data_IF_893894629099
#
_entry.id   IF_893894629099
#
_cell.length_a   1.000
_cell.length_b   1.000
_cell.length_c   1.000
_cell.angle_alpha   90.00
_cell.angle_beta   90.00
_cell.angle_gamma   90.00
#
_symmetry.space_group_name_H-M   'P 1'
#
loop_
_entity.id
_entity.type
_entity.pdbx_description
1 polymer ?
#
# COMPACT_ATOMS: atom_id res chain seq x y z
N UNK A 1 2.64 -22.08 15.35
CA UNK A 1 3.35 -21.87 14.01
C UNK A 1 2.24 -21.50 13.27
N UNK A 2 1.36 -22.75 12.76
CA UNK A 2 0.45 -22.78 12.25
C UNK A 2 -0.75 -21.34 12.02
N UNK A 3 -1.00 -21.01 13.27
CA UNK A 3 -1.41 -19.53 13.28
C UNK A 3 -0.71 -18.02 12.30
N UNK A 4 0.57 -18.20 12.80
CA UNK A 4 1.41 -17.25 12.21
C UNK A 4 1.35 -17.34 10.48
N UNK A 5 1.26 -18.52 9.87
CA UNK A 5 1.02 -18.26 8.85
C UNK A 5 -0.27 -17.98 8.53
N UNK A 6 -1.34 -18.46 8.79
CA UNK A 6 -2.42 -17.78 8.67
C UNK A 6 -2.94 -16.20 8.68
N UNK A 7 -2.14 -15.38 9.57
CA UNK A 7 -1.96 -14.44 9.78
C UNK A 7 -1.03 -13.71 8.49
N UNK A 8 0.29 -14.55 8.00
CA UNK A 8 0.99 -13.72 7.11
C UNK A 8 0.24 -13.42 5.74
N UNK A 9 -0.16 -14.72 5.50
CA UNK A 9 -1.07 -14.83 4.08
C UNK A 9 -2.14 -13.83 3.98
N UNK A 10 -2.61 -13.76 5.51
CA UNK A 10 -4.63 -12.96 5.12
C UNK A 10 -3.46 -11.41 4.85
N UNK A 11 -2.67 -10.84 5.31
CA UNK A 11 -1.55 -9.76 5.90
C UNK A 11 -1.27 -9.40 3.95
N UNK A 12 -0.39 -10.18 3.56
CA UNK A 12 0.11 -10.50 2.42
C UNK A 12 -1.04 -10.19 1.54
N UNK A 13 -1.92 -10.55 0.73
CA UNK A 13 -3.08 -10.41 0.25
C UNK A 13 -3.95 -9.07 0.41
N UNK A 14 -3.92 -8.79 1.81
CA UNK A 14 -4.58 -7.06 2.47
C UNK A 14 -3.54 -5.85 1.45
N UNK A 15 -2.13 -6.26 1.61
CA UNK A 15 -1.06 -5.24 1.56
C UNK A 15 -1.44 -5.50 0.21
N UNK A 16 -1.17 -6.20 -0.81
CA UNK A 16 -1.13 -6.53 -2.24
C UNK A 16 -2.30 -5.82 -2.47
N UNK A 17 -3.43 -6.12 -2.62
CA UNK A 17 -4.72 -5.15 -3.05
C UNK A 17 -4.86 -3.75 -2.69
N UNK A 18 -4.41 -3.63 -1.40
CA UNK A 18 -4.29 -2.27 -1.24
C UNK A 18 -3.66 -1.35 -2.23
N UNK A 19 -2.30 -2.11 -2.46
CA UNK A 19 -1.21 -1.23 -3.77
C UNK A 19 -1.48 -1.20 -4.78
N UNK A 20 -2.24 -2.67 -5.36
CA UNK A 20 -2.92 -2.37 -6.66
C UNK A 20 -4.06 -1.09 -6.70
N UNK A 21 -4.67 -0.93 -6.05
CA UNK A 21 -6.13 -0.13 -5.69
C UNK A 21 -5.18 1.08 -5.72
N UNK A 22 -4.23 1.27 -4.67
CA UNK A 22 -3.85 2.90 -4.36
C UNK A 22 -2.81 2.85 -5.97
N UNK A 23 -2.47 2.09 -6.47
CA UNK A 23 -1.72 2.34 -7.76
C UNK A 23 -2.61 2.61 -8.92
N UNK A 24 -3.67 2.23 -8.56
CA UNK A 24 -4.91 2.02 -9.74
C UNK A 24 -5.81 3.66 -9.88
N UNK A 25 -5.98 4.11 -8.64
CA UNK A 25 -6.25 5.37 -7.71
C UNK A 25 -5.37 6.64 -8.78
N UNK A 26 -4.35 6.33 -8.24
CA UNK A 26 -2.89 7.49 -9.01
C UNK A 26 -3.21 7.41 -10.22
N UNK A 27 -2.98 6.13 -10.77
CA UNK A 27 -3.41 6.43 -12.64
C UNK A 27 -4.33 7.07 -12.93
N UNK A 28 -5.73 6.87 -12.22
CA UNK A 28 -7.05 7.41 -12.69
C UNK A 28 -6.63 9.09 -12.60
N UNK A 29 -5.79 9.56 -11.42
CA UNK A 29 -5.64 10.97 -11.21
C UNK A 29 -4.34 11.45 -11.75
N UNK A 30 -3.40 10.63 -12.36
CA UNK A 30 -2.45 11.23 -13.30
C UNK A 30 -2.78 11.66 -14.09
N UNK A 31 -2.59 12.98 -14.66
CA UNK A 31 -1.98 13.16 -16.16
C UNK A 31 -0.76 13.23 -16.63
N UNK A 32 -0.52 13.01 -17.56
CA UNK A 32 1.05 12.69 -17.95
C UNK A 32 1.69 13.82 -18.51
N UNK A 33 1.89 14.62 -18.12
CA UNK A 33 2.64 15.81 -18.64
C UNK A 33 4.32 15.48 -19.27
N UNK A 34 4.25 15.45 -20.53
CA UNK A 34 5.13 15.35 -21.21
C UNK A 34 6.06 16.79 -21.75
N UNK A 35 5.76 17.89 -21.40
CA UNK A 35 6.63 19.22 -21.91
C UNK A 35 6.99 19.28 -20.15
N UNK A 36 6.66 19.57 -19.15
CA UNK A 36 7.50 19.68 -17.70
C UNK A 36 9.02 18.56 -17.90
N UNK A 37 8.70 17.48 -18.93
CA UNK A 37 9.93 15.92 -18.25
C UNK A 37 11.50 16.93 -18.92
N UNK A 38 11.61 17.98 -20.01
CA UNK A 38 12.08 18.22 -21.23
C UNK A 38 13.56 19.55 -20.53
N UNK A 39 12.03 20.14 -18.79
CA UNK A 39 13.09 21.25 -18.07
C UNK A 39 13.74 21.26 -17.29
N UNK A 40 13.34 20.18 -16.75
CA UNK A 40 13.65 18.89 -15.30
C UNK A 40 15.05 18.64 -14.86
N UNK A 41 16.13 18.90 -15.21
CA UNK A 41 17.52 17.98 -14.68
C UNK A 41 17.74 18.71 -13.65
N UNK A 42 17.10 19.55 -13.16
CA UNK A 42 17.72 20.08 -11.12
C UNK A 42 16.48 20.13 -10.35
N UNK A 43 15.21 19.74 -10.41
CA UNK A 43 14.52 19.78 -9.89
C UNK A 43 14.04 18.10 -8.81
N UNK A 44 14.62 18.28 -7.87
CA UNK A 44 14.31 17.06 -6.75
C UNK A 44 13.26 15.89 -6.88
N UNK A 45 13.36 14.94 -7.63
CA UNK A 45 12.10 14.30 -7.75
C UNK A 45 11.52 14.13 -6.62
N UNK A 46 10.48 14.21 -6.64
CA UNK A 46 8.85 14.16 -5.48
C UNK A 46 8.82 12.76 -5.23
N UNK A 47 9.45 11.81 -4.93
CA UNK A 47 9.36 10.75 -4.13
C UNK A 47 9.55 10.24 -3.16
N UNK A 48 9.11 12.00 -2.36
CA UNK A 48 9.41 11.51 -0.58
C UNK A 48 8.40 12.70 0.23
N UNK A 49 7.81 12.50 0.33
CA UNK A 49 6.89 13.05 1.12
C UNK A 49 4.96 12.43 1.83
N UNK A 50 5.33 10.88 1.94
CA UNK A 50 4.14 9.99 1.54
C UNK A 50 4.24 9.10 3.04
N UNK A 51 5.67 8.93 3.52
CA UNK A 51 6.12 8.00 4.49
C UNK A 51 5.02 7.90 5.66
N UNK A 52 3.88 9.04 5.92
CA UNK A 52 3.36 8.44 7.27
C UNK A 52 2.27 8.16 6.81
N UNK A 53 1.83 8.27 5.49
CA UNK A 53 0.10 7.63 4.84
C UNK A 53 0.81 6.26 4.67
N UNK A 54 1.99 5.46 3.96
CA UNK A 54 1.96 4.30 3.88
C UNK A 54 2.16 3.82 5.20
N UNK A 55 2.59 4.15 6.26
CA UNK A 55 3.18 3.50 7.55
C UNK A 55 1.70 3.50 7.96
N UNK A 56 0.67 4.67 8.25
CA UNK A 56 -0.60 4.18 8.89
C UNK A 56 -1.09 3.22 7.99
N UNK A 57 -1.43 3.46 6.87
CA UNK A 57 -2.16 2.15 5.89
C UNK A 57 -1.25 1.11 6.38
N UNK A 58 -0.59 0.57 6.71
CA UNK A 58 0.55 -0.70 6.86
C UNK A 58 0.01 -1.01 7.94
N UNK A 59 -0.32 -0.20 9.03
CA UNK A 59 -0.32 -0.65 10.51
C UNK A 59 -2.14 -0.97 10.55
N UNK A 60 -3.11 0.14 10.02
CA UNK A 60 -4.49 -0.48 9.96
C UNK A 60 -4.44 -1.64 8.74
N UNK A 61 -3.76 -1.53 8.06
CA UNK A 61 -3.92 -3.13 7.32
C UNK A 61 -3.91 -4.46 8.09
N UNK A 62 -2.51 -4.08 8.88
CA UNK A 62 -1.78 -5.27 9.71
C UNK A 62 -3.18 -5.64 10.73
N UNK A 63 -3.53 -4.22 11.51
CA UNK A 63 -4.76 -4.70 12.44
C UNK A 63 -6.16 -5.71 11.83
N UNK A 64 -6.65 -5.16 10.73
CA UNK A 64 -7.47 -5.90 10.02
C UNK A 64 -6.95 -7.09 9.89
N UNK A 65 -5.79 -7.65 9.19
CA UNK A 65 -5.28 -9.22 9.22
C UNK A 65 -5.37 -9.76 10.45
N UNK A 66 -4.76 -9.42 11.19
CA UNK A 66 -4.96 -9.72 12.74
C UNK A 66 -6.32 -10.01 13.36
N UNK A 67 -7.14 -9.03 12.94
CA UNK A 67 -8.89 -9.28 13.70
C UNK A 67 -9.49 -10.87 12.55
N UNK A 68 -9.10 -10.34 11.46
CA UNK A 68 -9.78 -11.56 10.57
C UNK A 68 -8.88 -12.71 10.34
N UNK A 69 -7.58 -13.01 11.15
CA UNK A 69 -7.09 -14.20 11.24
C UNK A 69 -7.60 -14.65 12.60
N UNK A 70 -7.95 -13.69 13.21
CA UNK A 70 -8.39 -14.46 14.39
C UNK A 70 -9.46 -15.24 14.54
N UNK A 71 -10.68 -14.30 13.73
CA UNK A 71 -11.98 -14.52 13.53
C UNK A 71 -12.20 -16.40 12.83
N UNK A 72 -11.13 -16.24 12.01
CA UNK A 72 -10.58 -17.81 11.24
C UNK A 72 -10.47 -18.55 12.07
N UNK A 73 -9.28 -18.43 12.71
CA UNK A 73 -8.95 -19.67 14.01
C UNK A 73 -9.65 -19.08 15.11
N UNK A 74 -11.11 -19.20 15.32
CA UNK A 74 -11.64 -19.22 15.97
C UNK A 74 -13.09 -19.61 15.74
N UNK A 75 -13.00 -20.90 14.79
CA UNK A 75 -13.64 -22.09 13.99
C UNK A 75 -12.98 -22.81 14.60
#
# INVERSE_FOLDING_TARGET
>A
MKKYFIFILIFALLLLAFQVFSGLLLTMFYTPDFYLQKTSSDSATIFGRSTTLYLTGTILIASFAYFSSQKLLKN
#
